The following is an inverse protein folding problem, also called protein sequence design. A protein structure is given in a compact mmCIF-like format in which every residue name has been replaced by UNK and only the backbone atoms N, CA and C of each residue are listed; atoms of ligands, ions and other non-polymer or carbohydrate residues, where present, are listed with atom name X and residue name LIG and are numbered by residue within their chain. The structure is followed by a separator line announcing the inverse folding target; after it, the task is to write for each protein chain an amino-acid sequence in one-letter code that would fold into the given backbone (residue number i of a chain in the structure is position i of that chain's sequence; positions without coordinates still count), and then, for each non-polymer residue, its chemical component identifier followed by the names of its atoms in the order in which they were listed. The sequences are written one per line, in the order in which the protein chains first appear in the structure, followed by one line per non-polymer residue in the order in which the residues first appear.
data_IF_134808249103
#
_entry.id   IF_134808249103
#
_cell.length_a   1.000
_cell.length_b   1.000
_cell.length_c   1.000
_cell.angle_alpha   90.00
_cell.angle_beta   90.00
_cell.angle_gamma   90.00
#
_symmetry.space_group_name_H-M   'P 1'
#
loop_
_entity.id
_entity.type
_entity.pdbx_description
1 polymer ?
#
# COMPACT_ATOMS: atom_id res chain seq x y z
N UNK A 1 -1.24 30.20 -15.27
CA UNK A 1 -1.73 31.10 -14.24
C UNK A 1 -0.80 30.94 -13.11
N UNK A 2 -0.86 32.06 -11.45
CA UNK A 2 -0.09 32.13 -10.62
C UNK A 2 -0.19 30.93 -9.91
N UNK A 3 1.00 30.02 -9.30
CA UNK A 3 0.89 28.85 -8.34
C UNK A 3 -0.10 29.43 -7.31
N UNK A 4 -0.91 28.68 -6.87
CA UNK A 4 -2.08 28.78 -5.69
C UNK A 4 -1.32 28.15 -4.79
N UNK A 5 -0.61 27.57 -4.26
CA UNK A 5 0.13 27.25 -2.86
C UNK A 5 1.30 28.45 -2.76
N UNK A 6 2.51 29.29 -3.64
CA UNK A 6 3.39 30.09 -3.14
C UNK A 6 2.76 31.24 -3.88
N UNK A 7 2.03 32.00 -4.33
CA UNK A 7 2.36 32.76 -5.53
C UNK A 7 2.83 33.71 -6.08
N UNK A 8 4.25 33.14 -6.46
CA UNK A 8 5.54 33.75 -6.07
C UNK A 8 5.54 33.86 -7.97
N UNK A 9 5.16 32.41 -8.71
CA UNK A 9 5.27 31.92 -9.85
C UNK A 9 4.51 31.97 -10.45
N UNK A 10 4.53 32.28 -11.95
CA UNK A 10 3.57 31.55 -13.16
C UNK A 10 3.73 30.24 -13.21
N UNK A 11 2.68 29.02 -13.60
CA UNK A 11 2.80 27.37 -13.48
C UNK A 11 3.14 27.81 -15.08
N UNK A 12 4.06 26.65 -15.01
CA UNK A 12 4.68 26.05 -16.90
C UNK A 12 4.63 24.58 -17.25
N UNK A 13 3.45 24.62 -17.86
CA UNK A 13 2.97 23.12 -18.50
C UNK A 13 4.21 22.65 -18.72
N UNK A 14 4.37 21.17 -18.35
CA UNK A 14 5.52 20.71 -18.72
C UNK A 14 5.15 19.02 -18.57
N UNK A 15 6.29 18.07 -18.87
CA UNK A 15 6.19 16.61 -18.68
C UNK A 15 7.53 16.27 -18.30
N UNK A 16 7.51 15.58 -16.78
CA UNK A 16 8.42 15.32 -16.15
C UNK A 16 8.40 14.07 -15.27
N UNK A 17 9.52 13.39 -15.38
CA UNK A 17 9.50 12.34 -13.75
C UNK A 17 9.59 12.84 -12.50
N UNK A 18 8.45 12.53 -11.43
CA UNK A 18 8.15 12.57 -10.40
C UNK A 18 9.06 11.36 -9.22
N UNK A 19 9.77 11.63 -8.76
CA UNK A 19 10.16 10.84 -7.39
C UNK A 19 8.47 10.73 -6.89
N UNK A 20 9.05 9.42 -6.29
CA UNK A 20 7.78 9.23 -4.76
C UNK A 20 8.38 7.90 -4.07
N UNK A 21 7.88 8.24 -3.04
CA UNK A 21 8.59 7.56 -1.45
C UNK A 21 7.46 7.27 -0.89
N UNK A 22 7.65 5.59 -0.56
CA UNK A 22 6.51 5.54 -0.05
C UNK A 22 7.45 4.60 1.58
N UNK A 23 7.07 4.39 2.70
CA UNK A 23 7.66 3.83 3.77
C UNK A 23 9.44 3.74 3.33
N UNK A 24 9.99 4.83 3.03
CA UNK A 24 11.14 4.70 2.86
C UNK A 24 11.82 4.12 1.56
N UNK A 25 10.77 3.29 1.03
CA UNK A 25 11.24 3.11 -0.53
C UNK A 25 10.58 4.07 -1.26
N UNK A 26 11.75 4.18 -2.84
CA UNK A 26 11.41 5.37 -4.04
C UNK A 26 11.18 4.85 -4.97
N UNK A 27 10.58 5.32 -5.69
CA UNK A 27 10.44 5.12 -7.16
C UNK A 27 10.30 6.44 -7.93
N UNK A 28 10.37 6.45 -9.26
CA UNK A 28 9.85 7.33 -10.10
C UNK A 28 8.59 7.20 -10.98
N UNK A 29 7.48 8.00 -11.14
CA UNK A 29 6.68 7.91 -11.95
C UNK A 29 6.84 8.88 -12.78
N UNK A 30 6.81 7.60 -14.20
CA UNK A 30 7.54 8.64 -15.34
C UNK A 30 6.42 9.45 -16.35
N UNK A 31 6.97 10.39 -16.83
CA UNK A 31 5.93 10.84 -17.81
C UNK A 31 4.90 12.18 -16.97
N UNK A 32 4.89 12.54 -15.63
CA UNK A 32 3.97 13.42 -15.56
C UNK A 32 3.60 14.38 -15.71
N UNK A 33 2.34 14.75 -16.46
CA UNK A 33 2.18 15.83 -17.58
C UNK A 33 1.50 16.86 -16.30
N UNK A 34 1.65 17.73 -15.61
CA UNK A 34 1.15 19.04 -15.08
C UNK A 34 1.28 20.39 -15.43
N UNK A 35 1.46 21.37 -14.64
CA UNK A 35 1.62 22.58 -14.71
C UNK A 35 2.21 22.84 -12.92
N UNK A 36 3.80 23.03 -13.36
CA UNK A 36 4.90 23.10 -12.46
C UNK A 36 5.15 24.46 -11.75
N UNK A 37 5.70 24.52 -10.17
CA UNK A 37 5.42 25.83 -10.12
C UNK A 37 7.01 25.83 -9.74
N UNK A 38 8.05 27.09 -11.24
CA UNK A 38 9.39 26.53 -10.36
C UNK A 38 9.60 27.48 -8.79
N UNK A 39 8.94 27.66 -8.38
CA UNK A 39 9.55 28.29 -6.80
C UNK A 39 8.94 27.66 -6.12
N UNK A 40 8.61 26.18 -6.01
CA UNK A 40 8.19 26.07 -4.41
C UNK A 40 8.08 24.29 -5.09
N UNK A 41 7.83 24.00 -6.46
CA UNK A 41 7.97 22.17 -7.21
C UNK A 41 6.72 22.30 -6.78
N UNK A 42 5.62 22.98 -6.29
CA UNK A 42 4.23 22.38 -6.79
C UNK A 42 3.63 21.58 -8.26
N UNK A 43 2.96 21.09 -8.07
CA UNK A 43 2.25 20.23 -9.72
C UNK A 43 1.21 20.32 -9.84
N UNK A 44 -0.16 20.69 -11.00
CA UNK A 44 -1.29 20.59 -10.71
C UNK A 44 -0.92 19.92 -12.13
N UNK A 45 -2.08 18.82 -12.05
CA UNK A 45 -2.51 18.10 -13.00
C UNK A 45 -3.93 17.69 -12.94
N UNK A 46 -4.27 17.58 -14.29
CA UNK A 46 -6.08 17.30 -14.62
C UNK A 46 -6.33 15.91 -14.01
N UNK A 47 -7.71 15.84 -14.02
CA UNK A 47 -8.43 14.73 -13.67
C UNK A 47 -7.41 13.65 -14.16
N UNK A 48 -7.53 13.05 -15.46
CA UNK A 48 -6.98 12.31 -16.49
C UNK A 48 -5.33 11.72 -15.78
N UNK A 49 -4.70 12.53 -15.70
CA UNK A 49 -3.38 12.49 -15.44
C UNK A 49 -3.00 12.24 -13.87
N UNK A 50 -4.37 12.99 -13.26
CA UNK A 50 -4.66 12.33 -11.17
C UNK A 50 -4.88 11.34 -11.22
N UNK A 51 -5.75 10.42 -11.94
CA UNK A 51 -6.02 9.31 -12.32
C UNK A 51 -4.83 8.25 -12.18
N UNK A 52 -4.12 8.64 -12.74
CA UNK A 52 -2.75 7.87 -13.49
C UNK A 52 -1.96 8.00 -12.49
N UNK A 53 -1.57 8.73 -12.08
CA UNK A 53 -0.44 8.93 -11.01
C UNK A 53 -1.28 7.87 -9.84
N UNK A 54 -2.30 8.47 -9.44
CA UNK A 54 -2.82 7.81 -8.43
C UNK A 54 -2.89 6.13 -8.55
N UNK A 55 -3.23 5.92 -9.84
CA UNK A 55 -2.48 4.26 -10.16
C UNK A 55 -1.30 3.64 -10.07
N UNK A 56 0.04 4.42 -10.38
CA UNK A 56 1.01 4.21 -10.36
C UNK A 56 1.71 3.98 -8.68
N UNK A 57 0.86 5.06 -8.06
CA UNK A 57 1.53 4.98 -6.95
C UNK A 57 0.95 4.07 -6.29
N UNK A 58 -0.38 3.51 -6.03
CA UNK A 58 -1.08 2.46 -5.34
C UNK A 58 -0.33 1.30 -5.79
N UNK A 59 -0.12 1.23 -7.11
CA UNK A 59 1.03 -0.49 -7.50
C UNK A 59 1.87 -0.14 -7.18
N UNK A 60 3.20 0.95 -6.64
CA UNK A 60 4.16 0.69 -6.09
C UNK A 60 4.05 0.43 -4.45
N UNK A 61 2.92 1.38 -3.92
CA UNK A 61 2.48 0.72 -2.63
C UNK A 61 2.31 -0.63 -2.00
N UNK A 62 1.43 -1.38 -3.21
CA UNK A 62 0.98 -2.49 -3.19
C UNK A 62 2.23 -3.43 -3.19
N UNK A 63 3.58 -3.10 -3.89
CA UNK A 63 4.50 -4.00 -4.12
C UNK A 63 5.72 -3.73 -3.10
N UNK A 64 5.78 -2.80 -2.52
CA UNK A 64 6.33 -2.26 -0.96
C UNK A 64 5.52 -2.83 -0.23
N UNK A 65 4.43 -3.21 0.36
CA UNK A 65 4.00 -3.73 1.12
C UNK A 65 3.30 -5.58 0.85
N UNK A 66 3.82 -5.94 -0.14
CA UNK A 66 4.55 -7.34 -0.71
C UNK A 66 5.57 -7.86 -0.62
N UNK A 67 6.71 -6.82 0.34
CA UNK A 67 8.27 -7.41 0.14
C UNK A 67 8.72 -8.36 0.85
N UNK A 68 7.49 -8.08 2.18
CA UNK A 68 7.79 -9.62 3.10
C UNK A 68 6.54 -10.90 2.96
N UNK A 69 5.59 -10.49 2.03
CA UNK A 69 4.32 -11.51 2.30
C UNK A 69 3.71 -11.50 1.19
N UNK A 70 3.68 -11.98 0.06
CA UNK A 70 2.48 -11.83 -1.01
C UNK A 70 1.17 -11.58 -0.07
N UNK A 71 -0.04 -10.86 -0.10
CA UNK A 71 -1.20 -10.63 0.06
C UNK A 71 -2.08 -11.77 -0.29
N UNK A 72 -1.77 -12.76 -1.63
CA UNK A 72 -2.15 -14.04 -1.61
C UNK A 72 -2.06 -14.74 -1.04
N UNK A 73 -0.46 -14.93 -0.01
CA UNK A 73 -0.47 -15.70 0.68
C UNK A 73 -0.88 -16.00 2.35
N UNK A 74 -1.68 -14.74 2.31
CA UNK A 74 -2.26 -14.54 3.52
C UNK A 74 -3.57 -14.62 3.22
N UNK A 75 -4.15 -14.61 2.23
CA UNK A 75 -5.71 -15.02 1.50
C UNK A 75 -5.72 -16.88 1.93
N UNK A 76 -4.91 -17.44 1.11
CA UNK A 76 -4.42 -18.83 0.92
C UNK A 76 -4.72 -19.68 2.43
N UNK A 77 -3.51 -19.03 3.41
CA UNK A 77 -3.47 -19.61 4.43
C UNK A 77 -4.57 -19.43 5.58
N UNK A 78 -5.19 -17.96 5.63
CA UNK A 78 -6.43 -18.14 6.19
C UNK A 78 -7.39 -18.60 5.96
N UNK A 79 -8.20 -19.04 4.54
CA UNK A 79 -9.02 -20.10 4.21
C UNK A 79 -8.33 -21.48 4.20
N UNK A 80 -7.71 -21.67 4.51
CA UNK A 80 -6.61 -23.22 5.10
C UNK A 80 -6.85 -23.64 6.55
N UNK A 81 -7.29 -22.26 7.12
CA UNK A 81 -7.65 -22.62 8.63
C UNK A 81 -9.22 -22.35 8.98
N UNK A 82 -9.94 -21.89 7.49
CA UNK A 82 -11.27 -21.85 8.18
C UNK A 82 -12.09 -20.85 8.64
N UNK A 83 -11.02 -19.66 8.61
CA UNK A 83 -11.36 -18.54 9.13
C UNK A 83 -11.93 -17.20 7.68
N UNK A 84 -12.95 -16.75 8.28
CA UNK A 84 -13.35 -15.27 8.04
C UNK A 84 -12.00 -14.09 8.29
N UNK A 85 -12.37 -12.99 7.71
CA UNK A 85 -11.28 -11.85 8.00
C UNK A 85 -11.74 -11.34 9.25
N UNK A 86 -13.11 -11.26 10.01
CA UNK A 86 -13.15 -10.44 11.10
C UNK A 86 -12.55 -11.78 12.12
N UNK A 87 -12.83 -13.19 11.96
CA UNK A 87 -12.40 -13.63 13.00
C UNK A 87 -10.72 -13.99 13.18
N UNK A 88 -10.27 -13.68 12.07
CA UNK A 88 -8.90 -13.63 12.14
C UNK A 88 -8.44 -12.72 12.33
N UNK A 89 -8.58 -11.26 12.08
CA UNK A 89 -8.62 -9.86 13.00
C UNK A 89 -8.61 -10.25 14.64
N UNK A 90 -9.69 -10.86 15.24
CA UNK A 90 -10.28 -11.26 16.33
C UNK A 90 -9.06 -12.17 16.78
N UNK A 91 -8.40 -13.28 16.16
CA UNK A 91 -7.13 -14.01 16.72
C UNK A 91 -6.36 -13.90 16.47
N UNK A 92 -5.72 -13.00 15.56
CA UNK A 92 -4.47 -12.65 15.20
C UNK A 92 -4.10 -10.72 15.49
N UNK A 93 -5.16 -10.24 16.06
CA UNK A 93 -5.30 -9.00 15.93
C UNK A 93 -4.94 -8.04 14.46
N UNK A 94 -4.57 -6.68 15.03
CA UNK A 94 -4.62 -5.29 13.86
C UNK A 94 -5.48 -4.61 13.69
N UNK A 95 -7.09 -5.07 14.25
CA UNK A 95 -8.09 -4.51 14.08
C UNK A 95 -9.32 -4.74 13.31
N UNK A 96 -9.86 -4.55 12.81
CA UNK A 96 -11.63 -5.40 12.36
C UNK A 96 -11.53 -5.27 10.71
N UNK A 97 -10.43 -4.40 10.31
CA UNK A 97 -9.78 -4.29 9.43
C UNK A 97 -8.70 -4.85 8.41
N UNK A 98 -8.20 -5.16 9.16
CA UNK A 98 -6.52 -5.53 9.23
C UNK A 98 -6.30 -6.64 8.06
N UNK A 99 -7.00 -7.71 8.15
CA UNK A 99 -7.04 -8.76 7.15
C UNK A 99 -7.27 -8.31 5.74
N UNK A 100 -8.67 -7.56 5.64
CA UNK A 100 -8.86 -6.66 4.44
C UNK A 100 -7.79 -6.15 3.77
N UNK A 101 -7.22 -5.07 4.49
CA UNK A 101 -6.16 -4.14 3.85
C UNK A 101 -4.97 -5.35 3.66
N UNK A 102 -4.63 -6.13 4.40
CA UNK A 102 -3.23 -7.13 4.18
C UNK A 102 -3.43 -8.29 2.81
N UNK A 103 -4.86 -8.72 2.57
CA UNK A 103 -5.05 -9.23 1.16
C UNK A 103 -4.98 -8.29 -0.09
N UNK A 104 -5.41 -7.29 0.57
CA UNK A 104 -5.72 -6.16 -0.88
C UNK A 104 -3.94 -5.63 -0.94
N UNK A 105 -2.90 -5.95 -0.06
CA UNK A 105 -1.59 -5.40 -0.18
C UNK A 105 -1.92 -3.66 -0.10
N UNK A 106 -2.82 -3.26 0.73
CA UNK A 106 -2.65 -2.09 1.26
C UNK A 106 -2.64 -1.41 2.43
N UNK A 107 -1.67 -2.51 3.03
CA UNK A 107 -1.13 -2.39 4.47
C UNK A 107 0.10 -4.15 4.64
N UNK A 108 1.31 -3.39 4.94
CA UNK A 108 1.97 -4.58 5.51
C UNK A 108 2.01 -4.83 6.82
N UNK A 109 1.29 -6.39 6.93
CA UNK A 109 1.15 -7.00 7.67
C UNK A 109 2.30 -6.76 9.27
N UNK A 110 2.39 -7.35 9.76
CA UNK A 110 3.43 -7.44 11.46
C UNK A 110 3.84 -8.81 11.02
N UNK A 111 5.68 -8.52 11.17
CA UNK A 111 6.53 -9.55 11.09
C UNK A 111 6.14 -10.80 11.86
N UNK A 112 5.66 -10.37 12.51
CA UNK A 112 5.15 -11.59 13.95
C UNK A 112 4.02 -12.20 13.43
N UNK A 113 3.13 -11.85 13.03
CA UNK A 113 1.95 -12.46 12.08
C UNK A 113 2.22 -13.12 10.92
N UNK A 114 3.46 -12.63 10.00
CA UNK A 114 3.64 -13.81 8.69
C UNK A 114 4.59 -14.78 8.93
N UNK A 115 5.28 -14.42 10.27
CA UNK A 115 6.33 -16.17 10.59
C UNK A 115 5.27 -16.71 11.26
N UNK A 116 3.86 -16.25 11.95
CA UNK A 116 2.75 -17.43 12.28
C UNK A 116 2.24 -17.83 11.27
N UNK A 117 2.01 -17.39 10.46
CA UNK A 117 1.14 -18.01 9.10
C UNK A 117 1.64 -18.75 8.05
N UNK A 118 3.02 -18.43 8.40
CA UNK A 118 4.17 -19.60 7.65
C UNK A 118 4.40 -21.01 8.73
N UNK A 119 3.94 -20.52 9.61
CA UNK A 119 3.88 -22.09 10.57
C UNK A 119 2.85 -22.79 10.37
N UNK A 120 1.64 -21.84 10.84
CA UNK A 120 0.09 -22.68 10.89
C UNK A 120 0.11 -22.84 9.52
N UNK A 121 0.74 -22.33 8.47
CA UNK A 121 -0.05 -23.25 6.21
C UNK A 121 0.65 -24.37 6.66
N UNK A 122 1.75 -24.47 7.73
CA UNK A 122 2.62 -26.33 7.67
C UNK A 122 2.09 -26.94 8.55
N UNK A 123 1.60 -26.33 9.24
CA UNK A 123 0.99 -27.09 11.27
C UNK A 123 -0.55 -26.36 11.14
N UNK A 124 -1.41 -26.75 10.87
CA UNK A 124 -2.32 -25.86 10.80
C UNK A 124 -3.19 -26.53 12.37
N UNK A 125 -3.21 -27.57 12.26
CA UNK A 125 -3.61 -28.00 13.99
C UNK A 125 -3.30 -27.14 15.00
N UNK A 126 -2.14 -26.69 14.92
CA UNK A 126 -1.90 -25.44 16.16
C UNK A 126 -2.75 -24.24 15.93
N UNK A 127 -3.42 -24.09 15.49
CA UNK A 127 -4.19 -22.72 15.33
C UNK A 127 -5.27 -23.07 16.73
N UNK A 128 -5.86 -24.04 17.36
CA UNK A 128 -6.27 -24.29 18.48
C UNK A 128 -5.47 -23.56 19.81
N UNK A 129 -4.13 -24.08 19.83
CA UNK A 129 -3.35 -23.40 20.62
C UNK A 129 -3.08 -21.80 20.53
N UNK A 130 -3.27 -21.29 19.10
CA UNK A 130 -3.26 -19.93 19.37
C UNK A 130 -4.51 -19.06 19.72
N UNK A 131 -5.53 -19.78 19.58
CA UNK A 131 -6.91 -19.65 20.01
C UNK A 131 -7.20 -19.48 21.57
N UNK A 132 -6.71 -20.14 21.86
CA UNK A 132 -6.31 -20.82 23.47
C UNK A 132 -5.49 -19.53 24.20
N UNK A 133 -4.49 -18.82 23.51
CA UNK A 133 -3.49 -18.16 24.55
C UNK A 133 -4.41 -16.41 24.91
#
# INVERSE_FOLDING_TARGET
MKCPVCGAAELIHDTRDLPYTYKGETTVIPAVTADFCPACDESITDMAETERVMREMQAFNKQVNAAIVDPAFIVNVRKKLDLGQREAAEIFGGGVNAFSRYENGKTKPPLALVKLFKLLDRHPDLLNEVKTA
#
